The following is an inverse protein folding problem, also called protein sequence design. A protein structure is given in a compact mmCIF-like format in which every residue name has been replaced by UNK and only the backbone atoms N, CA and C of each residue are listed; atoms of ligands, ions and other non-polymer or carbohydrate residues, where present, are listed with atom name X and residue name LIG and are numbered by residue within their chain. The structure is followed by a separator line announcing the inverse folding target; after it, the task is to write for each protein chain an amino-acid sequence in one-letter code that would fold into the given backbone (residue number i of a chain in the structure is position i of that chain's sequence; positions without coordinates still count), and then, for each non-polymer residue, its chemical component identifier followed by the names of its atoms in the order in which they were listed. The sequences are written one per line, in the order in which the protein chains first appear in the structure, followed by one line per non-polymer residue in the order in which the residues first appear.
data_IF_473913965860
#
_entry.id   IF_473913965860
#
_cell.length_a   1.000
_cell.length_b   1.000
_cell.length_c   1.000
_cell.angle_alpha   90.00
_cell.angle_beta   90.00
_cell.angle_gamma   90.00
#
_symmetry.space_group_name_H-M   'P 1'
#
loop_
_entity.id
_entity.type
_entity.pdbx_description
1 polymer ?
#
# COMPACT_ATOMS: atom_id res chain seq x y z
N UNK A 1 -32.27 -19.18 -1.10
CA UNK A 1 -32.11 -18.65 -2.31
C UNK A 1 -29.86 -19.36 -1.59
N UNK A 2 -28.94 -19.66 -2.38
CA UNK A 2 -27.92 -19.45 -2.05
C UNK A 2 -27.03 -18.34 -1.88
N UNK A 3 -26.47 -17.58 -0.74
CA UNK A 3 -25.28 -16.87 -0.49
C UNK A 3 -24.27 -16.75 -1.06
N UNK A 4 -24.01 -15.89 -2.36
CA UNK A 4 -22.73 -16.26 -2.73
C UNK A 4 -21.86 -15.15 -2.06
N UNK A 5 -20.85 -15.41 -2.55
CA UNK A 5 -19.59 -14.02 -2.12
C UNK A 5 -19.01 -13.13 -2.54
N UNK A 6 -18.52 -12.06 -2.11
CA UNK A 6 -18.19 -11.00 -2.40
C UNK A 6 -17.16 -10.86 -3.38
N UNK A 7 -17.11 -10.76 -4.71
CA UNK A 7 -16.12 -11.43 -5.78
C UNK A 7 -14.48 -10.47 -5.21
N UNK A 8 -14.57 -9.20 -4.75
CA UNK A 8 -12.99 -8.23 -4.87
C UNK A 8 -12.97 -8.52 -3.14
N UNK A 9 -13.18 -9.37 -2.42
CA UNK A 9 -12.77 -9.28 -1.06
C UNK A 9 -11.62 -9.86 -0.71
N UNK A 10 -11.41 -10.83 -1.46
CA UNK A 10 -10.36 -12.22 -1.36
C UNK A 10 -9.23 -11.38 -2.20
N UNK A 11 -9.41 -10.73 -3.53
CA UNK A 11 -8.45 -10.25 -3.83
C UNK A 11 -7.91 -8.46 -3.23
N UNK A 12 -8.71 -7.77 -2.53
CA UNK A 12 -8.34 -6.73 -1.83
C UNK A 12 -7.56 -7.20 -0.32
N UNK A 13 -7.95 -7.92 0.29
CA UNK A 13 -6.99 -8.97 1.35
C UNK A 13 -5.67 -9.48 0.95
N UNK A 14 -5.55 -9.87 -0.24
CA UNK A 14 -4.12 -10.48 -1.34
C UNK A 14 -3.33 -9.05 -1.49
N UNK A 15 -4.08 -8.17 -2.04
CA UNK A 15 -3.47 -6.89 -2.65
C UNK A 15 -2.64 -5.94 -1.03
N UNK A 16 -3.56 -5.88 -0.33
CA UNK A 16 -3.39 -5.13 1.11
C UNK A 16 -1.89 -6.38 2.08
N UNK A 17 -2.41 -7.60 2.00
CA UNK A 17 -0.71 -7.95 2.52
C UNK A 17 0.28 -8.08 1.30
N UNK A 18 0.34 -8.12 0.03
CA UNK A 18 1.37 -7.74 -1.06
C UNK A 18 1.57 -6.49 -0.94
N UNK A 19 1.05 -5.24 -0.02
CA UNK A 19 1.21 -3.90 0.25
C UNK A 19 2.57 -3.82 1.39
N UNK A 20 1.73 -4.52 2.37
CA UNK A 20 2.85 -4.97 3.58
C UNK A 20 4.13 -5.87 3.50
N UNK A 21 4.64 -6.31 2.41
CA UNK A 21 5.55 -6.71 1.89
C UNK A 21 6.08 -5.95 1.45
N UNK A 22 5.60 -5.28 0.12
CA UNK A 22 6.75 -4.69 -0.73
C UNK A 22 6.59 -2.82 -0.02
N UNK A 23 6.72 -2.81 1.49
CA UNK A 23 6.78 -1.54 1.67
C UNK A 23 8.08 -1.22 1.98
N UNK A 24 9.03 -1.96 2.17
CA UNK A 24 10.21 -1.91 1.72
C UNK A 24 11.38 -1.07 0.94
N UNK A 25 10.39 -1.06 -0.35
CA UNK A 25 11.26 -0.52 -1.25
C UNK A 25 10.82 1.17 -1.87
N UNK A 26 10.93 1.35 -0.76
CA UNK A 26 10.60 3.14 -0.83
C UNK A 26 8.60 3.32 -0.16
N UNK A 27 8.16 2.66 0.13
CA UNK A 27 6.69 2.98 0.75
C UNK A 27 5.47 3.58 -0.23
N UNK A 28 5.96 3.48 -1.55
CA UNK A 28 5.29 4.00 -2.69
C UNK A 28 4.15 2.72 -3.18
N UNK A 29 4.78 1.63 -2.96
CA UNK A 29 4.38 0.35 -3.74
C UNK A 29 2.83 0.19 -2.31
N UNK A 30 2.91 0.44 -1.26
CA UNK A 30 2.25 0.19 -0.35
C UNK A 30 1.05 1.02 -0.11
N UNK A 31 0.77 2.54 -0.40
CA UNK A 31 -0.31 3.37 -0.57
C UNK A 31 -0.82 2.60 -1.77
N UNK A 32 0.10 2.71 -3.47
CA UNK A 32 -1.00 2.37 -4.29
C UNK A 32 -1.72 1.18 -4.35
N UNK A 33 -1.05 0.05 -3.80
CA UNK A 33 -1.56 -1.73 -3.43
C UNK A 33 -2.61 -0.85 -2.58
N UNK A 34 -2.56 -0.49 -1.54
CA UNK A 34 -3.81 -0.61 -0.35
C UNK A 34 -4.45 0.51 -0.90
N UNK A 35 -4.49 1.24 -2.50
CA UNK A 35 -5.32 2.25 -2.86
C UNK A 35 -6.40 1.82 -3.73
N UNK A 36 -5.82 0.94 -4.43
CA UNK A 36 -6.36 -0.08 -5.33
C UNK A 36 -7.05 -1.02 -4.52
N UNK A 37 -7.02 -1.63 -3.48
CA UNK A 37 -7.28 -2.55 -2.65
C UNK A 37 -9.03 -1.47 -2.01
N UNK A 38 -8.54 -0.44 -1.73
CA UNK A 38 -9.73 0.07 -1.10
C UNK A 38 -10.80 0.50 -2.18
N UNK A 39 -10.87 1.09 -3.80
CA UNK A 39 -11.25 1.27 -4.19
C UNK A 39 -12.12 -0.37 -4.82
N UNK A 40 -11.46 -1.24 -5.03
CA UNK A 40 -12.50 -2.79 -4.88
C UNK A 40 -13.32 -2.75 -4.11
N UNK A 41 -12.57 -2.88 -2.33
CA UNK A 41 -13.86 -3.09 -1.55
C UNK A 41 -15.02 -1.90 -1.44
N UNK A 42 -14.78 -0.85 -2.07
CA UNK A 42 -16.18 0.39 -2.41
C UNK A 42 -16.93 0.21 -3.32
N UNK A 43 -16.20 -0.48 -4.51
CA UNK A 43 -17.34 -1.44 -5.25
C UNK A 43 -18.04 -2.73 -4.68
N UNK A 44 -17.78 -3.20 -4.07
CA UNK A 44 -18.09 -4.49 -3.80
C UNK A 44 -19.28 -3.93 -2.37
N UNK A 45 -18.93 -3.18 -1.57
CA UNK A 45 -19.73 -2.35 -0.51
C UNK A 45 -21.16 -1.80 -1.06
N UNK A 46 -20.36 -1.54 -2.28
CA UNK A 46 -22.07 -0.81 -2.77
C UNK A 46 -22.92 -2.10 -3.65
N UNK A 47 -22.28 -3.42 -4.11
CA UNK A 47 -22.50 -4.62 -4.73
C UNK A 47 -23.80 -5.29 -3.60
N UNK A 48 -23.03 -4.89 -2.21
CA UNK A 48 -23.67 -5.77 -0.94
C UNK A 48 -25.12 -4.75 -0.43
N UNK A 49 -24.80 -3.45 -0.03
CA UNK A 49 -26.18 -2.44 -0.61
C UNK A 49 -27.20 -2.71 -1.34
N UNK A 50 -27.10 -3.07 -2.71
CA UNK A 50 -27.98 -3.47 -3.21
C UNK A 50 -28.51 -4.48 -3.23
N UNK A 51 -27.79 -5.72 -2.78
CA UNK A 51 -28.63 -7.07 -2.77
C UNK A 51 -28.16 -7.80 -1.13
N UNK A 52 -28.27 -6.89 0.11
CA UNK A 52 -27.80 -7.74 1.61
C UNK A 52 -27.98 -8.99 1.33
N UNK A 53 -29.18 -9.74 0.78
CA UNK A 53 -29.49 -11.18 1.30
C UNK A 53 -29.07 -11.89 0.56
N UNK A 54 -28.24 -11.89 -0.76
CA UNK A 54 -27.37 -12.14 -1.81
C UNK A 54 -26.30 -12.51 -0.91
N UNK A 55 -25.17 -11.81 -0.77
CA UNK A 55 -24.07 -11.87 0.11
C UNK A 55 -23.84 -12.67 1.63
N UNK A 56 -23.27 -13.59 1.78
CA UNK A 56 -22.27 -13.79 3.40
C UNK A 56 -21.55 -13.43 3.68
N UNK A 57 -20.71 -12.87 2.99
CA UNK A 57 -19.22 -12.83 3.54
C UNK A 57 -19.40 -11.14 3.87
N UNK A 58 -19.94 -10.19 3.86
CA UNK A 58 -19.67 -8.75 4.81
C UNK A 58 -18.81 -8.66 5.80
N UNK A 59 -18.65 -9.74 6.64
CA UNK A 59 -17.78 -9.42 7.87
C UNK A 59 -16.35 -9.38 7.19
N UNK A 60 -15.90 -10.08 6.34
CA UNK A 60 -14.55 -10.19 5.83
C UNK A 60 -14.15 -9.23 4.74
N UNK A 61 -15.36 -8.39 4.20
CA UNK A 61 -15.46 -7.37 3.33
C UNK A 61 -15.00 -6.04 4.52
N UNK A 62 -15.45 -5.59 5.64
CA UNK A 62 -15.06 -5.07 6.61
C UNK A 62 -13.37 -4.86 6.73
N UNK A 63 -13.15 -7.14 7.26
CA UNK A 63 -11.53 -6.80 7.25
C UNK A 63 -11.19 -6.59 6.43
N UNK A 64 -11.28 -6.21 5.42
CA UNK A 64 -10.52 -6.25 4.06
C UNK A 64 -10.83 -4.60 4.13
N UNK A 65 -11.51 -4.00 4.17
CA UNK A 65 -11.60 -2.41 4.20
C UNK A 65 -10.30 -2.19 5.33
N UNK A 66 -10.17 -2.41 6.88
CA UNK A 66 -9.80 -2.33 7.98
C UNK A 66 -8.10 -2.41 6.90
N UNK A 67 -8.02 -3.67 6.29
CA UNK A 67 -6.43 -3.82 6.58
C UNK A 67 -5.80 -3.04 4.87
N UNK A 68 -6.75 -2.30 4.00
CA UNK A 68 -6.30 -1.68 2.93
C UNK A 68 -6.23 0.37 3.61
N UNK A 69 -6.89 0.14 4.83
CA UNK A 69 -6.12 1.54 5.28
C UNK A 69 -5.24 1.66 5.98
N UNK A 70 -4.74 0.41 6.87
CA UNK A 70 -4.06 0.05 7.69
C UNK A 70 -1.99 0.44 6.42
N UNK A 71 -3.27 -0.70 5.22
CA UNK A 71 -1.92 -0.86 4.21
C UNK A 71 -1.47 0.84 3.95
N UNK A 72 -2.36 1.21 3.64
CA UNK A 72 -2.02 3.03 3.30
C UNK A 72 -1.43 4.04 4.38
N UNK A 73 -1.89 3.85 5.45
CA UNK A 73 -1.51 4.69 6.81
C UNK A 73 0.52 4.40 7.01
N UNK A 74 0.71 2.79 7.19
CA UNK A 74 2.03 2.61 6.95
C UNK A 74 2.74 3.12 6.25
N UNK A 75 2.42 3.32 4.59
CA UNK A 75 2.85 3.25 3.54
C UNK A 75 3.16 5.24 3.18
N UNK A 76 1.66 6.11 4.64
CA UNK A 76 2.20 7.07 4.18
C UNK A 76 3.31 7.74 5.16
N UNK A 77 3.19 6.92 6.74
CA UNK A 77 4.66 6.98 7.59
C UNK A 77 5.42 6.84 7.27
N UNK A 78 5.92 5.62 6.41
CA UNK A 78 7.41 5.25 5.72
C UNK A 78 7.92 6.55 5.48
N UNK A 79 6.62 7.32 4.02
CA UNK A 79 7.28 8.32 3.32
C UNK A 79 7.38 9.40 4.29
N UNK A 80 7.20 9.83 5.16
CA UNK A 80 7.09 10.94 6.04
C UNK A 80 8.81 10.72 6.85
N UNK A 81 9.06 9.71 7.37
CA UNK A 81 9.60 9.12 7.89
C UNK A 81 11.41 8.99 6.77
N UNK A 82 10.99 8.53 5.56
CA UNK A 82 12.18 9.00 4.26
C UNK A 82 12.35 10.04 4.35
N UNK A 83 11.40 11.15 3.56
CA UNK A 83 11.88 12.41 4.19
C UNK A 83 12.51 13.49 4.86
N UNK A 84 11.85 13.12 6.09
CA UNK A 84 12.96 13.67 7.23
C UNK A 84 14.21 12.76 7.20
N UNK A 85 14.32 11.58 7.35
CA UNK A 85 15.87 11.32 7.20
C UNK A 85 16.66 12.09 6.06
N UNK A 86 16.29 12.31 4.69
CA UNK A 86 17.04 12.50 4.20
C UNK A 86 16.72 14.33 4.53
N UNK A 87 15.92 14.99 4.74
CA UNK A 87 16.11 16.16 5.44
C UNK A 87 16.91 16.59 6.39
N UNK A 88 17.44 16.12 6.95
CA UNK A 88 18.59 15.13 8.48
C UNK A 88 20.27 15.16 7.65
N UNK A 89 19.47 14.98 6.42
CA UNK A 89 21.39 14.83 5.70
C UNK A 89 21.63 15.31 5.45
N UNK A 90 20.97 16.25 5.25
CA UNK A 90 21.47 18.03 5.01
C UNK A 90 20.99 18.31 3.22
N UNK A 91 19.42 17.49 3.18
CA UNK A 91 18.86 17.60 2.00
C UNK A 91 18.86 16.85 0.92
N UNK A 92 18.06 17.27 -0.85
CA UNK A 92 18.29 16.36 -1.60
C UNK A 92 20.06 16.66 -1.88
N UNK A 93 20.48 17.44 -1.76
CA UNK A 93 21.67 17.90 -2.48
C UNK A 93 22.77 17.10 -1.95
N UNK A 94 22.73 17.00 0.14
CA UNK A 94 23.82 16.36 0.44
C UNK A 94 23.69 15.00 -0.39
N UNK A 95 22.69 14.21 -0.50
CA UNK A 95 22.06 13.14 -0.41
C UNK A 95 22.88 12.61 -2.13
N UNK A 96 22.95 13.57 -3.09
CA UNK A 96 23.39 13.18 -4.08
C UNK A 96 25.40 13.22 -4.02
N UNK A 97 25.17 14.46 -3.73
CA UNK A 97 26.90 14.32 -3.12
C UNK A 97 27.36 13.06 -2.69
N UNK A 98 26.83 12.90 -1.71
CA UNK A 98 27.70 10.92 -1.03
C UNK A 98 26.99 10.51 -1.90
N UNK A 99 26.49 10.29 -2.60
CA UNK A 99 25.77 9.28 -3.70
C UNK A 99 26.85 8.78 -4.67
N UNK A 100 27.39 10.56 -5.12
CA UNK A 100 27.64 10.39 -6.17
C UNK A 100 29.51 10.11 -5.68
N UNK A 101 30.60 10.57 -4.20
CA UNK A 101 31.44 10.10 -4.01
C UNK A 101 31.51 8.59 -3.73
N UNK A 102 30.07 8.05 -3.51
CA UNK A 102 30.74 6.45 -2.84
C UNK A 102 30.44 5.89 -4.82
N UNK A 103 29.38 6.19 -5.79
CA UNK A 103 30.20 5.95 -6.85
C UNK A 103 31.70 6.15 -7.50
N UNK A 104 32.53 6.91 -7.19
CA UNK A 104 33.64 7.67 -7.46
C UNK A 104 34.57 6.44 -6.81
N UNK A 105 34.26 6.20 -5.27
CA UNK A 105 34.84 5.02 -4.54
C UNK A 105 34.88 3.81 -5.11
N UNK A 106 33.74 3.09 -5.71
CA UNK A 106 34.04 1.80 -6.14
C UNK A 106 34.47 1.93 -7.40
N UNK A 107 34.89 2.89 -7.94
CA UNK A 107 35.54 2.75 -9.48
C UNK A 107 34.63 2.46 -10.63
N UNK A 108 33.40 3.26 -10.85
CA UNK A 108 32.57 3.47 -11.83
C UNK A 108 32.85 4.20 -12.85
N UNK A 109 33.85 5.23 -12.74
CA UNK A 109 34.61 6.00 -13.64
C UNK A 109 35.36 5.50 -14.06
N UNK A 110 35.84 5.38 -15.16
CA UNK A 110 37.32 4.45 -15.93
C UNK A 110 38.34 5.60 -16.21
#
# INVERSE_FOLDING_TARGET
MEQQKLPNVTIAIVLSILGYLCCCIWGIPGILLGGIALLLIRGDEKKYMAAPETYSNYSQLKTAKIMAIIAIALGVLTLIYILYTISQMGGWDAYMERSMEMMEEWGIEE
#
